data_IF_890368522779
#
_entry.id   IF_890368522779
#
_cell.length_a   1.000
_cell.length_b   1.000
_cell.length_c   1.000
_cell.angle_alpha   90.00
_cell.angle_beta   90.00
_cell.angle_gamma   90.00
#
_symmetry.space_group_name_H-M   'P 1'
#
loop_
_entity.id
_entity.type
_entity.pdbx_description
1 polymer ?
#
# COMPACT_ATOMS: atom_id res chain seq x y z
N UNK A 1 1.42 -6.52 25.96
CA UNK A 1 -0.12 -5.80 25.21
C UNK A 1 0.69 -5.04 24.54
N UNK A 2 1.72 -4.16 24.00
CA UNK A 2 2.14 -3.65 22.98
C UNK A 2 1.93 -4.29 21.47
N UNK A 3 2.95 -5.77 21.34
CA UNK A 3 2.37 -5.91 19.70
C UNK A 3 1.19 -6.36 19.69
N UNK A 4 0.19 -7.11 20.09
CA UNK A 4 -0.65 -7.41 19.60
C UNK A 4 -1.84 -5.63 19.05
N UNK A 5 -1.66 -4.55 19.88
CA UNK A 5 -1.85 -3.39 19.52
C UNK A 5 -1.27 -3.06 18.15
N UNK A 6 -0.09 -3.40 17.74
CA UNK A 6 0.30 -3.27 16.25
C UNK A 6 -0.15 -3.39 15.15
N UNK A 7 -0.60 -5.33 15.97
CA UNK A 7 -1.38 -6.06 14.53
C UNK A 7 -3.01 -5.83 14.40
N UNK A 8 -3.12 -5.09 15.81
CA UNK A 8 -4.81 -4.43 15.15
C UNK A 8 -4.57 -3.32 14.32
N UNK A 9 -3.39 -2.79 14.72
CA UNK A 9 -3.64 -1.37 13.77
C UNK A 9 -3.54 -1.75 12.29
N UNK A 10 -2.05 -2.74 11.62
CA UNK A 10 -1.85 -3.08 10.62
C UNK A 10 -2.75 -3.51 10.32
N UNK A 11 -4.00 -4.33 10.65
CA UNK A 11 -5.56 -4.96 10.22
C UNK A 11 -6.47 -3.65 9.73
N UNK A 12 -6.58 -2.72 10.70
CA UNK A 12 -7.29 -1.65 10.46
C UNK A 12 -6.81 -0.65 9.40
N UNK A 13 -5.34 -0.50 9.24
CA UNK A 13 -4.67 -0.11 7.72
C UNK A 13 -5.20 -0.87 6.92
N UNK A 14 -4.59 -2.13 6.95
CA UNK A 14 -5.56 -3.30 5.86
C UNK A 14 -6.84 -2.94 5.13
N UNK A 15 -7.84 -2.26 6.43
CA UNK A 15 -9.22 -2.42 5.93
C UNK A 15 -9.60 -0.44 5.36
N UNK A 16 -8.68 0.04 6.06
CA UNK A 16 -8.53 1.59 5.24
C UNK A 16 -8.29 1.47 3.90
N UNK A 17 -7.01 0.79 3.77
CA UNK A 17 -6.69 0.47 1.86
C UNK A 17 -8.04 -0.40 1.02
N UNK A 18 -8.48 -1.21 2.03
CA UNK A 18 -9.40 -1.58 0.71
C UNK A 18 -10.82 -0.53 0.88
N UNK A 19 -10.87 0.15 1.28
CA UNK A 19 -12.27 0.50 1.68
C UNK A 19 -11.69 2.07 0.53
N UNK A 20 -10.43 2.70 0.66
CA UNK A 20 -10.38 3.51 -0.68
C UNK A 20 -9.71 2.78 -1.62
N UNK A 21 -9.46 1.62 -2.15
CA UNK A 21 -9.62 1.07 -3.20
C UNK A 21 -10.48 0.87 -4.10
N UNK A 22 -11.49 0.58 -3.17
CA UNK A 22 -13.27 0.28 -3.72
C UNK A 22 -13.64 1.69 -4.08
N UNK A 23 -13.35 2.47 -2.95
CA UNK A 23 -13.80 3.84 -3.25
C UNK A 23 -13.47 4.61 -4.79
N UNK A 24 -12.00 4.22 -4.91
CA UNK A 24 -11.42 4.51 -6.32
C UNK A 24 -12.02 3.96 -7.64
N UNK A 25 -12.37 2.65 -7.09
CA UNK A 25 -13.10 1.89 -8.27
C UNK A 25 -14.26 2.50 -8.51
N UNK A 26 -15.11 2.76 -7.31
CA UNK A 26 -16.70 2.93 -7.41
C UNK A 26 -16.17 4.43 -8.29
N UNK A 27 -15.44 5.57 -8.00
CA UNK A 27 -15.03 6.69 -8.63
C UNK A 27 -14.81 6.46 -9.96
N UNK A 28 -13.97 5.73 -10.30
CA UNK A 28 -13.89 5.45 -11.92
C UNK A 28 -14.85 5.11 -12.97
N UNK A 29 -16.12 4.74 -12.13
CA UNK A 29 -17.33 4.44 -13.09
C UNK A 29 -18.14 5.46 -13.17
N UNK A 30 -17.62 6.47 -12.63
CA UNK A 30 -18.44 8.25 -12.81
C UNK A 30 -17.43 8.73 -13.72
N UNK A 31 -18.26 9.32 -14.50
CA UNK A 31 -17.45 9.96 -16.15
C UNK A 31 -16.96 11.45 -15.34
N UNK A 32 -17.46 12.25 -14.46
CA UNK A 32 -16.40 12.99 -13.19
C UNK A 32 -14.94 12.46 -12.60
N UNK A 33 -14.99 11.25 -12.74
CA UNK A 33 -13.20 10.65 -11.77
C UNK A 33 -12.22 10.74 -12.38
N UNK A 34 -11.83 10.24 -13.93
CA UNK A 34 -10.94 9.92 -14.39
C UNK A 34 -9.61 11.26 -14.17
N UNK A 35 -8.32 10.74 -13.31
CA UNK A 35 -6.96 11.02 -13.47
C UNK A 35 -6.33 11.83 -12.43
N UNK A 36 -7.23 12.23 -11.68
CA UNK A 36 -6.56 13.07 -10.31
C UNK A 36 -7.00 12.15 -8.70
N UNK A 37 -7.07 10.73 -8.81
CA UNK A 37 -7.39 9.75 -7.67
C UNK A 37 -5.91 9.70 -6.93
N UNK A 38 -5.11 9.67 -7.17
CA UNK A 38 -3.76 9.67 -6.92
C UNK A 38 -3.17 10.85 -6.31
N UNK A 39 -3.14 12.32 -6.74
CA UNK A 39 -2.83 13.43 -6.71
C UNK A 39 -3.83 14.05 -5.12
N UNK A 40 -5.02 14.12 -5.54
CA UNK A 40 -6.05 14.25 -4.23
C UNK A 40 -5.46 13.55 -2.94
N UNK A 41 -5.68 12.31 -3.40
CA UNK A 41 -5.43 11.16 -2.39
C UNK A 41 -3.76 11.81 -1.63
N UNK A 42 -2.62 12.38 -1.97
CA UNK A 42 -1.85 12.63 -1.81
C UNK A 42 -1.81 13.78 -0.74
N UNK A 43 -2.26 14.52 -1.56
CA UNK A 43 -2.56 16.00 -0.90
C UNK A 43 -2.98 15.91 -0.15
N UNK A 44 -4.59 15.23 0.19
CA UNK A 44 -5.35 14.61 1.50
C UNK A 44 -4.39 14.50 2.05
N UNK A 45 -3.89 13.49 2.39
CA UNK A 45 -2.88 13.02 3.21
C UNK A 45 -1.82 13.55 3.51
N UNK A 46 -1.09 14.55 3.05
CA UNK A 46 0.18 16.02 3.44
C UNK A 46 -1.02 16.79 4.20
N UNK A 47 -2.14 17.00 3.67
CA UNK A 47 -2.73 18.42 4.71
C UNK A 47 -3.41 17.75 5.88
N UNK A 48 -4.51 16.57 5.69
CA UNK A 48 -4.70 15.92 7.25
C UNK A 48 -3.51 15.07 7.91
N UNK A 49 -2.43 14.84 7.78
CA UNK A 49 -1.08 14.07 8.58
C UNK A 49 -0.75 15.43 8.85
N UNK A 50 -0.49 16.69 7.95
CA UNK A 50 0.39 17.92 8.10
C UNK A 50 -0.61 18.43 9.69
N UNK A 51 -2.00 18.68 9.43
CA UNK A 51 -2.87 19.05 10.46
C UNK A 51 -3.02 18.53 11.58
N UNK A 52 -3.19 17.33 11.60
CA UNK A 52 -2.89 16.02 12.46
C UNK A 52 -1.59 16.18 13.52
N UNK A 53 -0.42 16.57 13.11
CA UNK A 53 1.18 16.51 12.59
C UNK A 53 1.34 17.92 13.98
N UNK A 54 0.80 19.23 13.56
CA UNK A 54 1.12 20.29 14.20
C UNK A 54 0.00 20.27 15.46
N UNK A 55 -1.37 19.45 15.52
CA UNK A 55 -2.54 19.78 17.01
C UNK A 55 -2.27 18.53 17.99
N UNK A 56 -1.42 17.82 17.06
CA UNK A 56 -1.54 16.08 17.91
C UNK A 56 0.50 15.92 18.24
N UNK A 57 1.14 16.06 17.53
CA UNK A 57 2.51 16.16 17.24
C UNK A 57 3.20 16.41 18.22
N UNK A 58 4.55 15.45 18.80
CA UNK A 58 5.24 16.31 19.78
C UNK A 58 5.42 17.36 19.32
N UNK A 59 6.65 18.18 20.54
CA UNK A 59 6.95 19.63 20.41
C UNK A 59 8.36 19.12 19.17
N UNK A 60 8.51 19.84 18.30
CA UNK A 60 9.59 19.57 17.19
C UNK A 60 11.10 19.43 17.85
N UNK A 61 11.43 18.74 17.65
CA UNK A 61 12.62 18.20 18.34
C UNK A 61 13.68 19.06 18.00
N UNK A 62 14.34 19.31 18.55
CA UNK A 62 15.75 19.72 18.41
C UNK A 62 16.38 19.37 17.32
N UNK A 63 17.00 20.51 15.81
CA UNK A 63 17.30 20.01 14.74
C UNK A 63 18.87 19.23 15.28
N UNK A 64 18.97 17.93 15.59
CA UNK A 64 20.25 17.34 15.42
C UNK A 64 20.60 16.19 14.61
N UNK A 65 21.46 15.95 14.27
CA UNK A 65 22.18 14.60 13.37
C UNK A 65 20.75 13.52 13.26
N UNK A 66 20.47 13.65 14.64
CA UNK A 66 19.42 11.87 14.57
C UNK A 66 18.12 12.33 13.77
N UNK A 67 17.57 13.22 14.19
CA UNK A 67 16.73 14.20 13.14
C UNK A 67 16.51 13.81 11.88
N UNK A 68 17.79 14.82 11.44
CA UNK A 68 18.08 14.42 9.68
C UNK A 68 17.77 13.24 9.42
N UNK A 69 19.04 12.44 9.65
CA UNK A 69 18.99 10.59 9.43
C UNK A 69 17.62 10.19 9.69
N UNK A 70 16.76 10.73 10.94
CA UNK A 70 15.38 10.12 9.99
C UNK A 70 14.23 10.76 9.21
N UNK A 71 14.69 12.12 8.61
CA UNK A 71 13.71 12.94 7.88
C UNK A 71 14.19 12.18 6.48
N UNK A 72 15.97 12.21 6.38
CA UNK A 72 15.71 11.45 5.28
C UNK A 72 15.65 10.30 4.76
N UNK A 73 15.55 8.82 5.72
CA UNK A 73 14.80 8.08 5.72
C UNK A 73 13.61 8.51 5.65
N UNK A 74 12.68 8.93 6.09
CA UNK A 74 11.04 9.07 5.55
C UNK A 74 10.76 9.54 4.29
N UNK A 75 12.00 10.45 3.96
CA UNK A 75 12.12 10.88 2.27
C UNK A 75 12.07 9.66 1.42
N UNK A 76 13.29 8.83 1.96
CA UNK A 76 13.11 7.85 1.22
C UNK A 76 12.36 6.90 1.09
N UNK A 77 11.33 6.85 2.50
CA UNK A 77 10.68 5.95 2.40
C UNK A 77 8.99 6.32 1.33
N UNK A 78 9.14 8.25 1.19
CA UNK A 78 8.29 8.39 0.69
C UNK A 78 8.93 8.43 -1.36
N UNK A 79 9.58 8.46 -1.77
CA UNK A 79 10.36 7.94 -2.95
C UNK A 79 10.07 6.56 -3.49
N UNK A 80 10.15 5.71 -2.18
CA UNK A 80 10.54 4.13 -2.78
C UNK A 80 9.05 3.58 -2.59
N UNK A 81 7.91 4.12 -1.82
CA UNK A 81 6.59 3.69 -2.28
C UNK A 81 5.29 4.32 -2.79
N UNK A 82 5.85 6.28 -2.65
CA UNK A 82 5.03 6.88 -3.63
C UNK A 82 5.36 6.84 -5.23
N UNK A 83 6.52 7.09 -4.98
CA UNK A 83 7.47 7.39 -6.85
C UNK A 83 7.75 5.97 -7.49
N UNK A 84 8.73 5.15 -6.72
CA UNK A 84 8.90 3.81 -7.25
C UNK A 84 8.12 2.90 -7.68
N UNK A 85 7.17 2.58 -6.18
CA UNK A 85 7.01 1.57 -5.92
C UNK A 85 5.52 2.24 -6.91
N UNK A 86 4.82 2.94 -6.92
CA UNK A 86 3.36 3.73 -7.23
C UNK A 86 3.41 4.16 -8.88
N UNK A 87 4.47 4.07 -9.05
CA UNK A 87 4.64 4.49 -10.76
C UNK A 87 4.84 3.25 -11.57
N UNK A 88 5.47 2.18 -10.57
CA UNK A 88 5.83 0.97 -11.32
C UNK A 88 4.61 0.04 -11.36
N UNK A 89 3.49 -0.10 -10.52
CA UNK A 89 2.86 -0.51 -10.42
C UNK A 89 1.81 -0.05 -11.50
N UNK A 90 1.25 1.29 -11.69
CA UNK A 90 0.60 1.22 -12.54
C UNK A 90 1.23 0.69 -14.16
N UNK A 91 1.70 1.13 -14.66
CA UNK A 91 2.91 0.60 -15.76
C UNK A 91 2.43 -0.89 -15.75
N UNK A 92 2.82 -1.84 -14.84
CA UNK A 92 2.52 -2.85 -14.26
C UNK A 92 1.20 -3.55 -15.10
N UNK A 93 -0.29 -2.81 -14.49
CA UNK A 93 -1.05 -2.74 -15.03
C UNK A 93 -1.88 -2.93 -16.14
N UNK A 94 -0.80 -1.70 -16.82
CA UNK A 94 -1.32 -1.37 -17.95
C UNK A 94 -0.65 -2.50 -19.20
N UNK A 95 0.73 -3.13 -19.19
CA UNK A 95 1.27 -3.79 -19.61
C UNK A 95 0.69 -5.00 -19.04
N UNK A 96 0.89 -5.86 -18.10
CA UNK A 96 1.13 -7.12 -17.51
C UNK A 96 -0.70 -7.55 -17.41
N UNK A 97 -1.46 -6.55 -17.01
CA UNK A 97 -2.87 -6.91 -16.45
C UNK A 97 -3.23 -6.89 -14.88
N UNK A 98 -3.85 -6.27 -14.64
CA UNK A 98 -4.19 -6.27 -12.98
C UNK A 98 -4.02 -7.46 -11.88
N UNK A 99 -4.52 -8.41 -12.80
CA UNK A 99 -4.30 -9.22 -12.55
C UNK A 99 -3.10 -10.13 -11.96
N UNK A 100 -2.18 -10.20 -13.31
CA UNK A 100 -1.04 -10.46 -12.71
C UNK A 100 0.12 -9.91 -12.43
N UNK A 101 -0.31 -8.31 -12.07
CA UNK A 101 0.85 -7.22 -11.32
C UNK A 101 0.50 -7.94 -9.66
N UNK A 102 -1.11 -7.92 -9.49
CA UNK A 102 -1.25 -8.28 -7.93
C UNK A 102 -1.04 -9.87 -7.68
N UNK A 103 -0.74 -10.90 -8.80
CA UNK A 103 -0.25 -11.66 -7.95
C UNK A 103 1.70 -11.32 -8.01
N UNK A 104 1.72 -10.76 -8.82
CA UNK A 104 3.51 -10.47 -7.98
C UNK A 104 3.82 -9.53 -7.18
N UNK A 105 2.46 -8.49 -6.98
CA UNK A 105 2.86 -7.81 -5.80
C UNK A 105 2.73 -8.40 -4.20
N UNK A 106 2.29 -9.80 -4.03
CA UNK A 106 2.35 -10.77 -2.71
C UNK A 106 3.93 -10.93 -2.63
N UNK A 107 4.82 -10.82 -3.68
CA UNK A 107 6.27 -10.08 -3.00
C UNK A 107 6.40 -9.25 -1.94
N UNK A 108 5.85 -8.13 -1.55
CA UNK A 108 5.70 -6.84 -0.91
C UNK A 108 6.55 -7.67 0.46
N UNK A 109 5.61 -8.59 1.25
CA UNK A 109 6.53 -9.13 2.42
C UNK A 109 7.20 -9.96 1.93
N UNK A 110 8.15 -10.18 1.19
CA UNK A 110 8.91 -10.88 0.73
C UNK A 110 10.40 -9.69 0.74
N UNK A 111 10.23 -9.08 0.00
CA UNK A 111 11.02 -7.91 0.32
C UNK A 111 10.88 -7.00 1.36
N UNK A 112 10.16 -7.04 1.78
CA UNK A 112 10.21 -6.30 3.68
C UNK A 112 10.87 -7.07 4.32
N UNK A 113 10.60 -8.36 4.24
CA UNK A 113 11.27 -9.30 5.27
C UNK A 113 12.61 -9.78 5.06
N UNK A 114 13.30 -9.39 4.16
CA UNK A 114 14.27 -10.00 3.51
C UNK A 114 15.01 -8.46 3.84
N UNK A 115 14.60 -7.07 3.59
CA UNK A 115 14.90 -5.95 4.09
C UNK A 115 15.21 -5.69 5.62
N UNK A 116 14.55 -6.20 5.68
CA UNK A 116 13.82 -5.53 7.63
C UNK A 116 15.07 -7.03 8.54
N UNK A 117 15.71 -7.96 7.76
CA UNK A 117 16.53 -9.11 8.21
C UNK A 117 17.84 -8.36 8.03
N UNK A 118 18.22 -7.80 7.10
CA UNK A 118 19.68 -7.26 6.92
C UNK A 118 19.73 -6.22 7.47
N UNK A 119 19.17 -5.24 7.14
CA UNK A 119 19.03 -3.84 7.75
C UNK A 119 18.58 -3.49 9.05
N UNK A 120 17.41 -4.34 9.82
CA UNK A 120 16.86 -3.77 11.23
C UNK A 120 17.49 -4.86 11.96
N UNK A 121 17.82 -5.63 11.69
CA UNK A 121 18.42 -7.31 12.08
C UNK A 121 17.07 -8.03 12.79
N UNK A 122 15.64 -7.89 12.38
CA UNK A 122 14.79 -8.53 12.21
C UNK A 122 14.67 -10.46 11.92
N UNK A 123 14.55 -11.15 13.38
CA UNK A 123 14.02 -12.79 13.06
C UNK A 123 13.38 -13.50 12.63
N UNK A 124 13.24 -14.06 11.58
CA UNK A 124 12.25 -14.94 10.99
C UNK A 124 11.95 -15.94 11.81
N UNK A 125 10.70 -15.63 12.60
CA UNK A 125 10.31 -16.74 13.37
C UNK A 125 9.35 -17.80 12.99
N UNK A 126 9.32 -18.70 13.18
CA UNK A 126 8.56 -20.02 12.54
C UNK A 126 7.12 -19.56 12.86
N UNK A 127 6.39 -18.99 13.47
CA UNK A 127 5.21 -18.07 13.42
C UNK A 127 4.96 -17.47 12.33
N UNK A 128 6.08 -16.52 12.17
CA UNK A 128 5.85 -16.09 10.68
C UNK A 128 6.12 -16.44 9.29
N UNK A 129 6.73 -17.29 9.21
CA UNK A 129 6.88 -18.19 8.27
C UNK A 129 5.64 -19.24 8.11
N UNK A 130 5.07 -19.95 9.10
CA UNK A 130 3.78 -20.15 9.12
C UNK A 130 2.65 -19.13 8.28
N UNK A 131 2.52 -18.00 8.87
CA UNK A 131 1.51 -17.01 8.44
C UNK A 131 1.82 -16.32 7.14
N UNK A 132 3.11 -16.59 6.63
CA UNK A 132 3.05 -16.15 6.05
C UNK A 132 2.66 -17.23 4.37
N UNK A 133 3.12 -18.03 4.54
CA UNK A 133 2.36 -19.54 3.68
C UNK A 133 0.86 -19.40 4.31
N UNK A 134 0.62 -19.37 5.32
CA UNK A 134 -1.57 -19.39 5.48
C UNK A 134 -1.94 -18.03 4.67
N UNK A 135 -1.48 -16.80 4.63
CA UNK A 135 -1.83 -15.35 3.75
C UNK A 135 -1.66 -15.54 2.64
N UNK A 136 -0.61 -15.73 1.74
CA UNK A 136 -0.28 -16.25 0.57
C UNK A 136 -1.05 -17.08 -0.16
N UNK A 137 -0.66 -18.46 0.80
CA UNK A 137 -1.83 -19.56 0.04
C UNK A 137 -3.48 -18.93 -0.13
N UNK A 138 -3.94 -18.59 0.70
CA UNK A 138 -5.49 -17.82 1.11
C UNK A 138 -5.74 -16.99 -0.42
N UNK A 139 -4.47 -16.06 -0.44
CA UNK A 139 -4.66 -15.00 -1.68
C UNK A 139 -4.51 -15.52 -2.81
N UNK A 140 -3.62 -16.59 -3.06
CA UNK A 140 -3.60 -17.18 -4.17
C UNK A 140 -4.77 -18.14 -4.49
N UNK A 141 -4.89 -18.98 -3.82
CA UNK A 141 -6.88 -19.66 -3.70
C UNK A 141 -7.68 -18.66 -4.88
N UNK A 142 -8.18 -17.36 -4.14
CA UNK A 142 -8.56 -15.99 -3.87
C UNK A 142 -8.45 -15.70 -5.30
N UNK A 143 -7.17 -15.16 -6.05
CA UNK A 143 -6.75 -15.18 -7.46
C UNK A 143 -7.40 -16.22 -8.67
N UNK A 144 -6.97 -17.28 -8.21
CA UNK A 144 -6.59 -18.13 -9.40
C UNK A 144 -7.79 -18.17 -10.08
N UNK A 145 -8.53 -18.25 -9.82
CA UNK A 145 -10.52 -18.18 -10.65
C UNK A 145 -10.77 -16.96 -11.41
N UNK A 146 -9.63 -15.54 -10.95
CA UNK A 146 -10.11 -14.19 -11.14
C UNK A 146 -9.19 -14.44 -12.61
N UNK A 147 -7.96 -14.96 -12.97
CA UNK A 147 -7.42 -15.11 -13.58
C UNK A 147 -7.85 -16.16 -15.14
N UNK A 148 -8.96 -17.15 -14.63
CA UNK A 148 -9.53 -17.60 -15.88
C UNK A 148 -10.58 -16.92 -16.56
N UNK A 149 -11.11 -16.24 -15.69
CA UNK A 149 -12.32 -15.10 -16.24
C UNK A 149 -12.00 -14.05 -17.10
N UNK A 150 -10.95 -13.51 -16.53
CA UNK A 150 -10.09 -12.17 -17.06
C UNK A 150 -9.48 -12.83 -18.80
N UNK A 151 -9.06 -14.10 -19.27
CA UNK A 151 -8.62 -14.40 -20.06
C UNK A 151 -10.06 -14.57 -21.08
N UNK A 152 -11.10 -15.03 -20.59
CA UNK A 152 -12.17 -15.20 -21.69
C UNK A 152 -12.91 -13.78 -22.06
N UNK A 153 -13.01 -12.88 -21.51
CA UNK A 153 -13.98 -11.92 -21.89
C UNK A 153 -12.72 -10.57 -22.59
N UNK A 154 -11.84 -10.65 -22.84
CA UNK A 154 -10.97 -9.66 -23.36
C UNK A 154 -9.72 -10.02 -24.29
N UNK A 155 -10.79 -10.78 -25.48
CA UNK A 155 -9.87 -11.09 -26.93
C UNK A 155 -9.85 -9.49 -27.57
N UNK A 156 -9.25 -8.96 -26.91
CA UNK A 156 -8.16 -7.46 -27.83
C UNK A 156 -6.78 -8.30 -27.77
N UNK A 157 -6.43 -8.62 -29.16
CA UNK A 157 -5.02 -8.90 -29.44
C UNK A 157 -4.13 -9.45 -28.19
N UNK A 158 -3.20 -10.71 -28.01
CA UNK A 158 -2.36 -11.01 -27.30
C UNK A 158 -1.34 -9.92 -27.13
N UNK A 159 -0.87 -9.07 -25.48
CA UNK A 159 -0.06 -7.81 -26.02
C UNK A 159 1.03 -8.61 -25.85
N UNK A 160 1.95 -7.86 -26.96
CA UNK A 160 3.05 -8.28 -27.42
C UNK A 160 4.31 -9.18 -25.76
N UNK A 161 4.61 -10.72 -25.93
CA UNK A 161 5.09 -11.32 -25.11
C UNK A 161 6.43 -10.28 -24.15
N UNK A 162 7.21 -9.44 -25.21
CA UNK A 162 8.07 -8.68 -24.53
C UNK A 162 7.59 -7.66 -23.40
N UNK A 163 6.76 -6.66 -23.80
CA UNK A 163 5.64 -5.74 -23.31
C UNK A 163 5.23 -6.26 -21.83
N UNK A 164 4.60 -7.76 -21.74
CA UNK A 164 3.94 -8.54 -21.16
C UNK A 164 5.21 -9.03 -19.91
N UNK A 165 6.30 -9.16 -20.03
CA UNK A 165 7.62 -9.47 -19.47
C UNK A 165 7.78 -8.26 -18.70
N UNK A 166 8.06 -6.81 -19.70
CA UNK A 166 8.53 -5.86 -18.93
C UNK A 166 7.68 -4.88 -17.83
N UNK A 167 6.16 -5.35 -18.39
CA UNK A 167 5.22 -5.34 -16.81
C UNK A 167 5.46 -6.18 -16.06
N UNK A 168 5.67 -7.68 -16.12
CA UNK A 168 6.00 -8.28 -14.93
C UNK A 168 6.96 -7.95 -14.02
N UNK A 169 8.42 -7.35 -14.66
CA UNK A 169 9.44 -7.00 -14.22
C UNK A 169 9.32 -5.52 -13.29
N UNK A 170 8.51 -4.60 -13.69
CA UNK A 170 7.81 -3.62 -13.25
C UNK A 170 7.20 -3.83 -12.14
N UNK A 171 6.32 -4.99 -12.12
CA UNK A 171 5.56 -5.35 -10.37
C UNK A 171 6.59 -6.03 -9.58
N UNK A 172 7.41 -6.84 -10.48
CA UNK A 172 8.32 -6.98 -8.89
C UNK A 172 9.34 -5.65 -8.25
N UNK A 173 9.83 -4.78 -8.90
CA UNK A 173 10.22 -3.18 -8.96
C UNK A 173 8.84 -2.63 -7.88
N UNK A 174 7.91 -2.92 -7.92
CA UNK A 174 6.75 -2.28 -7.16
C UNK A 174 6.63 -3.00 -5.71
N UNK A 175 6.36 -4.30 -5.55
CA UNK A 175 6.72 -4.91 -4.76
C UNK A 175 8.02 -4.54 -3.93
N UNK A 176 9.33 -4.49 -4.73
CA UNK A 176 10.22 -4.11 -3.73
C UNK A 176 10.34 -2.77 -3.26
N UNK A 177 10.03 -1.56 -3.79
CA UNK A 177 9.77 -0.56 -3.41
C UNK A 177 8.70 -0.57 -2.59
N UNK A 178 7.62 -0.77 -2.47
CA UNK A 178 6.57 -1.23 -1.32
C UNK A 178 7.24 -1.81 -0.47
N UNK A 179 8.05 -2.95 0.18
CA UNK A 179 8.76 -3.26 0.73
C UNK A 179 9.79 -2.81 1.43
N UNK A 180 10.92 -1.71 0.56
CA UNK A 180 11.90 -1.38 0.82
C UNK A 180 11.29 0.27 1.83
N UNK A 181 10.04 0.93 1.30
CA UNK A 181 9.36 1.80 1.85
C UNK A 181 9.20 1.76 3.29
N UNK A 182 8.44 -0.07 3.47
CA UNK A 182 7.93 -0.18 4.71
C UNK A 182 9.38 -0.24 5.89
N UNK A 183 10.67 -0.53 5.34
CA UNK A 183 12.23 -0.78 6.24
C UNK A 183 12.11 0.74 6.48
N UNK A 184 12.67 1.52 5.30
CA UNK A 184 12.94 2.74 5.64
C UNK A 184 12.09 3.54 6.58
N UNK A 185 10.39 3.55 6.64
CA UNK A 185 9.79 4.06 8.05
C UNK A 185 10.02 3.56 9.07
N UNK A 186 10.79 2.34 9.25
CA UNK A 186 11.19 1.74 10.54
C UNK A 186 12.08 2.22 11.07
N UNK A 187 12.93 2.42 9.95
CA UNK A 187 14.37 2.39 10.09
C UNK A 187 14.16 4.41 10.60
N UNK A 188 13.75 4.90 9.90
CA UNK A 188 13.12 6.81 10.39
C UNK A 188 12.71 6.78 11.70
N UNK A 189 11.94 5.92 12.14
CA UNK A 189 11.49 5.71 13.72
C UNK A 189 12.27 5.41 14.48
N UNK A 190 13.39 4.86 14.27
CA UNK A 190 14.47 4.81 14.90
C UNK A 190 15.25 5.86 15.71
N UNK A 191 15.18 7.20 15.06
CA UNK A 191 15.80 8.36 14.94
C UNK A 191 14.82 9.22 15.32
N UNK A 192 14.19 9.37 14.59
CA UNK A 192 13.08 10.10 14.43
C UNK A 192 11.19 9.56 14.83
N UNK A 193 11.16 9.40 16.00
CA UNK A 193 9.62 8.73 16.66
C UNK A 193 8.46 8.75 16.41
N UNK A 194 8.02 9.47 15.42
CA UNK A 194 7.40 10.86 14.80
C UNK A 194 5.97 10.10 13.77
N UNK A 195 5.27 9.04 13.83
CA UNK A 195 4.59 8.70 12.77
C UNK A 195 3.83 9.51 11.97
N UNK A 196 2.96 10.87 12.66
CA UNK A 196 2.58 11.99 12.05
C UNK A 196 3.47 12.47 11.41
N UNK A 197 4.69 13.01 11.81
CA UNK A 197 5.32 13.92 11.15
C UNK A 197 6.08 12.80 9.65
N UNK A 198 5.81 11.71 10.01
CA UNK A 198 6.38 10.41 9.13
C UNK A 198 5.63 10.21 7.51
N UNK A 199 4.30 10.31 8.32
CA UNK A 199 3.21 10.33 7.00
C UNK A 199 3.02 11.80 6.47
N UNK A 200 3.58 12.38 6.89
CA UNK A 200 3.25 14.17 6.11
C UNK A 200 4.44 14.20 5.69
N UNK A 201 5.96 13.75 5.72
CA UNK A 201 7.14 13.70 5.04
C UNK A 201 6.77 13.01 3.85
N UNK A 202 6.40 11.89 3.85
CA UNK A 202 6.41 10.98 2.64
C UNK A 202 5.10 11.39 1.81
N UNK A 203 4.15 11.87 2.45
CA UNK A 203 3.20 12.80 1.37
C UNK A 203 3.53 13.68 1.03
N UNK A 204 4.52 14.88 1.68
CA UNK A 204 5.27 15.64 0.77
C UNK A 204 6.40 15.46 -0.29
N UNK A 205 7.05 14.65 -0.04
CA UNK A 205 7.91 13.89 -1.12
C UNK A 205 7.07 13.38 -1.99
N UNK A 206 6.04 12.96 -2.46
CA UNK A 206 5.13 12.49 -3.23
C UNK A 206 4.23 13.70 -4.68
N UNK A 207 4.46 14.90 -3.53
CA UNK A 207 3.52 15.66 -3.79
C UNK A 207 4.66 16.65 -4.53
N UNK A 208 5.78 16.52 -4.08
CA UNK A 208 7.28 17.27 -4.46
C UNK A 208 8.29 16.76 -5.90
N UNK A 209 7.40 14.86 -6.14
CA UNK A 209 7.54 14.45 -7.38
C UNK A 209 6.47 15.05 -8.18
N UNK A 210 4.95 14.79 -8.03
CA UNK A 210 4.03 15.54 -8.71
C UNK A 210 4.53 16.64 -9.37
N UNK A 211 4.68 17.79 -8.38
CA UNK A 211 5.36 19.12 -8.96
C UNK A 211 6.33 18.98 -9.88
N UNK A 212 7.68 18.44 -10.01
CA UNK A 212 8.73 18.27 -10.29
C UNK A 212 8.26 17.71 -11.82
N UNK A 213 7.29 16.36 -11.52
CA UNK A 213 6.99 16.01 -13.14
C UNK A 213 6.24 16.77 -13.57
N UNK A 214 5.18 17.50 -13.04
CA UNK A 214 4.38 18.30 -14.11
C UNK A 214 5.45 19.66 -14.92
N UNK A 215 6.21 20.04 -14.41
CA UNK A 215 7.11 21.19 -15.03
C UNK A 215 7.82 20.55 -16.04
N UNK A 216 8.21 18.96 -15.73
CA UNK A 216 8.96 18.84 -16.85
C UNK A 216 8.55 18.33 -17.76
N UNK A 217 6.70 17.85 -17.52
CA UNK A 217 5.70 17.73 -18.50
C UNK A 217 5.09 19.11 -19.36
N UNK A 218 5.25 20.04 -18.74
CA UNK A 218 4.60 21.38 -19.27
C UNK A 218 5.56 22.21 -20.57
N UNK A 219 6.67 21.37 -19.92
CA UNK A 219 7.84 21.83 -21.01
C UNK A 219 7.74 21.04 -22.39
N UNK A 220 7.13 19.69 -22.47
CA UNK A 220 6.68 18.80 -23.27
C UNK A 220 5.35 18.83 -24.20
N UNK A 221 5.16 19.64 -25.23
CA UNK A 221 3.97 19.65 -25.81
C UNK A 221 2.48 18.54 -25.60
N UNK A 222 2.88 17.70 -24.97
CA UNK A 222 2.21 16.57 -24.78
C UNK A 222 1.35 16.88 -23.25
N UNK A 223 0.84 17.73 -22.98
CA UNK A 223 0.15 18.84 -22.28
C UNK A 223 -1.06 18.25 -21.98
N UNK A 224 -1.85 16.70 -21.62
CA UNK A 224 -2.98 16.19 -21.67
C UNK A 224 -3.21 17.33 -20.15
N UNK A 225 -4.52 17.32 -20.87
CA UNK A 225 -4.80 18.56 -19.67
C UNK A 225 -5.86 18.37 -18.23
N UNK A 226 -4.70 18.46 -17.49
CA UNK A 226 -4.81 17.93 -16.14
C UNK A 226 -5.73 19.35 -15.29
N UNK A 227 -7.08 19.32 -16.16
CA UNK A 227 -8.10 20.02 -15.47
C UNK A 227 -8.15 19.48 -14.43
N UNK A 228 -8.32 20.02 -12.98
CA UNK A 228 -8.37 20.02 -11.88
C UNK A 228 -9.92 20.21 -11.46
N UNK A 229 -10.24 19.01 -12.04
CA UNK A 229 -11.66 18.30 -11.77
C UNK A 229 -12.35 19.04 -9.97
N UNK A 230 -13.56 19.66 -9.50
CA UNK A 230 -14.19 19.09 -8.31
C UNK A 230 -13.90 17.68 -7.66
N UNK A 231 -12.80 17.55 -6.72
CA UNK A 231 -13.13 16.03 -6.49
C UNK A 231 -14.47 15.31 -6.62
N UNK A 232 -14.90 14.77 -6.63
CA UNK A 232 -15.86 13.50 -6.26
C UNK A 232 -15.77 13.23 -4.78
N UNK A 233 -17.23 13.21 -4.63
CA UNK A 233 -17.33 12.09 -2.85
C UNK A 233 -16.67 10.85 -2.46
N UNK A 234 -16.73 10.13 -3.70
CA UNK A 234 -15.56 8.84 -3.77
C UNK A 234 -14.21 8.93 -3.64
N UNK A 235 -13.77 10.41 -4.31
CA UNK A 235 -12.82 10.58 -4.40
C UNK A 235 -11.65 11.27 -2.76
N UNK A 236 -12.90 11.48 -2.14
CA UNK A 236 -12.78 12.67 -0.78
C UNK A 236 -12.82 11.26 0.14
N UNK A 237 -13.59 10.49 0.35
CA UNK A 237 -13.48 8.96 0.82
C UNK A 237 -12.78 8.33 0.44
N UNK A 238 -12.46 8.09 -0.26
CA UNK A 238 -11.02 7.13 -0.74
C UNK A 238 -9.49 7.91 0.08
N UNK A 239 -9.50 8.88 0.04
CA UNK A 239 -7.77 9.69 0.23
C UNK A 239 -8.15 9.99 1.79
N UNK A 240 -9.57 10.27 2.24
CA UNK A 240 -9.74 10.41 3.94
C UNK A 240 -9.20 8.68 4.55
N UNK A 241 -9.51 7.82 3.55
CA UNK A 241 -9.29 5.96 4.14
C UNK A 241 -7.59 5.57 4.50
N UNK A 242 -7.45 6.14 2.88
CA UNK A 242 -6.53 6.23 2.88
C UNK A 242 -5.20 6.86 3.78
N UNK A 243 -5.34 8.37 4.21
CA UNK A 243 -4.85 8.85 4.98
C UNK A 243 -4.86 8.09 6.68
N UNK A 244 -5.86 7.58 6.85
CA UNK A 244 -6.38 7.00 8.00
C UNK A 244 -5.31 5.61 8.03
N UNK A 245 -5.66 5.16 6.97
CA UNK A 245 -4.83 3.53 6.73
C UNK A 245 -3.17 4.24 7.12
N UNK A 246 -2.93 4.50 6.23
CA UNK A 246 -1.46 5.14 6.16
C UNK A 246 -1.03 5.81 7.68
N UNK A 247 -1.62 6.45 8.41
CA UNK A 247 -1.32 6.70 10.06
C UNK A 247 -1.51 5.13 10.63
N UNK A 248 -2.31 4.72 10.55
CA UNK A 248 -2.67 3.16 11.30
C UNK A 248 -1.05 2.11 10.79
N UNK A 249 -0.91 1.91 9.88
CA UNK A 249 0.14 1.36 9.69
C UNK A 249 1.86 1.86 10.00
N UNK A 250 1.96 3.52 9.95
CA UNK A 250 3.13 4.10 10.57
C UNK A 250 3.10 3.42 12.21
N UNK A 251 2.19 4.28 12.92
CA UNK A 251 2.21 3.66 14.18
C UNK A 251 2.03 2.19 14.61
N UNK A 252 1.67 1.34 13.82
CA UNK A 252 1.45 -0.52 13.64
C UNK A 252 3.05 -0.53 13.58
N UNK A 253 3.69 0.31 12.95
CA UNK A 253 5.34 0.07 12.84
C UNK A 253 6.29 -0.22 14.35
N UNK A 254 5.82 1.20 14.92
CA UNK A 254 6.11 1.37 16.06
C UNK A 254 6.32 0.03 17.34
N UNK A 255 4.79 0.05 17.30
CA UNK A 255 4.96 -1.58 18.04
C UNK A 255 5.39 -2.82 17.66
N UNK A 256 5.50 -2.66 16.36
CA UNK A 256 5.46 -4.69 15.31
C UNK A 256 6.51 -4.19 14.40
N UNK A 257 7.37 -5.26 14.24
CA UNK A 257 8.45 -5.75 13.33
C UNK A 257 7.56 -5.57 11.77
N UNK A 258 8.50 -4.78 10.72
CA UNK A 258 8.01 -4.84 9.41
C UNK A 258 7.83 -6.00 8.77
N UNK A 259 7.91 -7.14 8.63
CA UNK A 259 8.09 -8.27 8.12
C UNK A 259 6.50 -9.00 8.54
N UNK A 260 6.02 -8.85 10.36
CA UNK A 260 4.48 -9.18 10.41
C UNK A 260 3.76 -8.07 10.02
N UNK A 261 3.49 -6.51 10.43
CA UNK A 261 3.13 -5.40 9.69
C UNK A 261 2.96 -5.75 8.14
N UNK A 262 3.79 -6.12 7.33
CA UNK A 262 3.79 -6.53 5.85
C UNK A 262 2.58 -7.29 5.07
N UNK A 263 2.85 -8.54 5.81
CA UNK A 263 1.95 -9.92 6.04
C UNK A 263 0.80 -9.73 6.58
N UNK A 264 0.40 -9.09 7.62
CA UNK A 264 -0.99 -8.27 7.94
C UNK A 264 -1.78 -7.38 7.15
N UNK A 265 -0.94 -6.54 6.55
CA UNK A 265 -1.28 -5.34 5.14
C UNK A 265 -1.69 -6.03 4.10
N UNK A 266 -0.94 -7.71 3.54
CA UNK A 266 -1.70 -8.39 2.68
C UNK A 266 -3.10 -8.55 2.78
N UNK A 267 -3.97 -8.78 4.09
CA UNK A 267 -5.23 -9.60 4.24
C UNK A 267 -6.08 -8.08 3.52
N UNK A 268 -5.81 -6.87 3.07
CA UNK A 268 -6.41 -5.74 2.58
C UNK A 268 -7.06 -6.45 1.25
N UNK A 269 -6.88 -7.47 0.03
CA UNK A 269 -7.67 -7.63 -0.71
C UNK A 269 -8.86 -8.28 -0.43
N UNK A 270 -8.85 -9.09 0.95
CA UNK A 270 -10.05 -10.03 1.51
C UNK A 270 -10.76 -8.55 1.87
N UNK A 271 -10.85 -7.87 2.19
CA UNK A 271 -11.60 -6.68 2.73
C UNK A 271 -12.54 -6.00 1.62
N UNK A 272 -11.29 -5.57 0.57
CA UNK A 272 -11.30 -5.25 -0.75
C UNK A 272 -12.95 -6.07 -1.39
N UNK A 273 -12.48 -7.51 -1.93
CA UNK A 273 -13.11 -7.94 -2.63
C UNK A 273 -14.84 -8.22 -1.43
N UNK A 274 -14.40 -8.09 -0.39
CA UNK A 274 -16.00 -7.98 0.50
C UNK A 274 -16.79 -7.03 0.12
N UNK A 275 -15.67 -5.51 0.85
CA UNK A 275 -16.62 -4.44 0.70
C UNK A 275 -16.94 -3.77 -1.08
N UNK A 276 -16.05 -4.72 -2.00
CA UNK A 276 -16.49 -4.69 -3.59
C UNK A 276 -18.37 -5.33 -3.98
N UNK A 277 -18.03 -6.70 -3.08
CA UNK A 277 -19.29 -7.35 -3.39
C UNK A 277 -20.52 -7.01 -2.44
N UNK A 278 -20.25 -6.75 -1.65
CA UNK A 278 -21.25 -6.62 -0.66
C UNK A 278 -21.81 -5.50 -0.29
N UNK A 279 -20.98 -4.15 -0.04
CA UNK A 279 -21.41 -2.77 0.49
C UNK A 279 -21.30 -1.98 -1.37
N UNK A 280 -20.22 -1.74 -1.70
CA UNK A 280 -20.33 -1.47 -3.10
C UNK A 280 -21.08 -1.61 -4.46
N UNK A 281 -21.22 -2.63 -4.00
CA UNK A 281 -21.97 -3.90 -5.08
C UNK A 281 -21.23 -3.72 -6.81
N UNK A 282 -19.94 -2.93 -6.41
CA UNK A 282 -19.05 -2.84 -7.76
C UNK A 282 -18.77 -4.42 -8.86
N UNK A 283 -18.52 -5.29 -7.80
CA UNK A 283 -18.24 -7.05 -8.30
C UNK A 283 -19.46 -7.89 -8.02
N UNK A 284 -19.08 -8.98 -8.51
CA UNK A 284 -19.92 -10.00 -7.97
C UNK A 284 -20.28 -10.78 -6.40
N UNK A 285 -20.82 -10.41 -5.96
CA UNK A 285 -21.00 -11.49 -4.40
C UNK A 285 -19.79 -12.73 -4.47
N UNK A 286 -18.80 -12.50 -3.52
CA UNK A 286 -17.97 -13.47 -3.21
C UNK A 286 -18.57 -14.69 -3.02
N UNK A 287 -17.54 -15.84 -3.57
CA UNK A 287 -18.24 -17.01 -3.57
C UNK A 287 -17.43 -18.10 -2.32
N UNK A 288 -18.16 -19.26 -2.64
CA UNK A 288 -17.45 -19.83 -1.01
C UNK A 288 -16.18 -19.82 -1.11
N UNK A 289 -15.38 -20.15 -1.95
CA UNK A 289 -13.67 -20.42 -2.33
C UNK A 289 -13.07 -18.57 -1.49
N UNK A 290 -13.91 -17.76 -1.64
CA UNK A 290 -13.63 -16.61 -1.09
C UNK A 290 -13.43 -16.73 0.51
N UNK A 291 -14.45 -17.69 1.26
CA UNK A 291 -14.76 -18.06 2.38
C UNK A 291 -13.59 -19.11 2.86
N UNK A 292 -13.01 -19.52 1.91
CA UNK A 292 -11.99 -20.58 2.57
C UNK A 292 -10.56 -19.98 2.93
N UNK A 293 -10.26 -18.83 1.13
CA UNK A 293 -9.28 -18.26 1.44
C UNK A 293 -9.49 -17.11 2.51
N UNK A 294 -10.11 -16.64 2.84
CA UNK A 294 -10.55 -15.38 4.26
C UNK A 294 -10.10 -15.75 5.27
N UNK A 295 -10.82 -17.35 5.39
CA UNK A 295 -10.19 -18.43 7.25
C UNK A 295 -8.66 -18.78 6.72
N UNK A 296 -8.06 -18.75 5.75
CA UNK A 296 -6.97 -19.43 5.91
C UNK A 296 -6.18 -18.01 6.00
N UNK A 297 -5.93 -16.89 5.36
CA UNK A 297 -5.12 -15.95 5.53
C UNK A 297 -5.83 -15.32 7.61
N UNK A 298 -7.04 -15.22 7.55
CA UNK A 298 -7.46 -14.68 8.94
C UNK A 298 -6.69 -15.62 10.02
N UNK A 299 -6.38 -16.95 10.18
CA UNK A 299 -6.05 -17.78 10.87
C UNK A 299 -3.96 -17.57 10.92
N UNK A 300 -3.69 -17.20 9.60
CA UNK A 300 -2.00 -16.64 9.42
C UNK A 300 -2.13 -14.95 10.39
N UNK A 301 -2.95 -14.81 10.34
CA UNK A 301 -3.14 -12.85 11.00
C UNK A 301 -3.69 -13.26 12.72
N UNK A 302 -4.55 -14.33 12.78
CA UNK A 302 -4.21 -14.67 14.08
C UNK A 302 -3.02 -14.99 14.75
N UNK A 303 -2.45 -15.96 14.09
CA UNK A 303 -1.59 -16.40 14.60
C UNK A 303 -0.34 -15.87 14.72
N UNK A 304 0.21 -14.66 13.74
CA UNK A 304 0.82 -13.35 14.40
C UNK A 304 0.31 -12.44 15.58
N UNK A 305 -0.56 -12.19 15.57
CA UNK A 305 -1.30 -11.55 16.60
C UNK A 305 -0.84 -11.87 17.89
N UNK A 306 -1.16 -13.30 18.24
CA UNK A 306 -0.69 -14.38 19.61
C UNK A 306 0.36 -14.98 19.40
N UNK A 307 1.04 -14.92 18.87
CA UNK A 307 2.75 -15.54 18.68
C UNK A 307 3.44 -14.76 20.06
N UNK A 308 4.18 -15.34 20.92
CA UNK A 308 5.20 -14.65 21.79
C UNK A 308 6.00 -14.29 21.01
N UNK A 309 6.27 -13.06 21.39
CA UNK A 309 8.00 -12.68 20.98
C UNK A 309 8.74 -12.86 21.82
N UNK A 310 9.51 -14.10 21.00
CA UNK A 310 11.10 -14.42 21.40
C UNK A 310 11.92 -13.38 21.48
N UNK A 311 12.19 -12.58 22.45
CA UNK A 311 13.22 -11.29 22.17
C UNK A 311 14.48 -11.65 22.35
#
# INVERSE_FOLDING_TARGET
MTAGFGGLLAVFGAFCYAFSSVSIAKSSQSVQGRGNDVLISVLMTAVVSGALWLLLGPTMPELNRGVLIGVVYFVAAGVLGNVVGRLTLFRSVELAGAIETGFIRRLIPVFAALLAFFLLGEVITTPVVIAFFLVTSGVVIMMSRASVKSASDLAVGDPDPREKNKGRAMAVASAAGYGGSFVSRKLAMQTLPDPLAGVFIGAMTGLMWFAVSWVFRFKSRNALSWRIQRPSRWQLLAGSSMTVGQVALFFSLMFTDVTVVAIMSSIEMFFAAWLAGHIFKTERRPGPRFYLSSALAATGVTLLALAPRFG
#
